data_IF_474125766645
#
_entry.id   IF_474125766645
#
_cell.length_a   1.000
_cell.length_b   1.000
_cell.length_c   1.000
_cell.angle_alpha   90.00
_cell.angle_beta   90.00
_cell.angle_gamma   90.00
#
_symmetry.space_group_name_H-M   'P 1'
#
loop_
_entity.id
_entity.type
_entity.pdbx_description
1 polymer ?
#
# COMPACT_ATOMS: atom_id res chain seq x y z
N UNK A 1 19.27 -21.69 8.08
CA UNK A 1 19.26 -20.57 8.59
C UNK A 1 18.02 -20.52 9.48
N UNK A 2 18.22 -21.07 10.76
CA UNK A 2 16.69 -20.57 11.61
C UNK A 2 16.07 -19.48 11.18
N UNK A 3 14.93 -19.70 11.21
CA UNK A 3 13.98 -18.10 10.98
C UNK A 3 13.68 -17.79 12.53
N UNK A 4 14.44 -17.00 12.86
CA UNK A 4 14.03 -15.71 14.13
C UNK A 4 12.23 -15.68 14.39
N UNK A 5 11.79 -16.21 13.18
CA UNK A 5 10.05 -16.79 14.44
C UNK A 5 9.70 -18.24 13.43
N UNK A 6 9.90 -19.34 13.93
CA UNK A 6 9.30 -20.61 13.96
C UNK A 6 7.81 -20.59 13.79
N UNK A 7 7.67 -21.28 12.45
CA UNK A 7 5.95 -21.68 12.38
C UNK A 7 5.06 -21.87 13.13
N UNK A 8 4.22 -21.52 13.44
CA UNK A 8 3.29 -21.75 14.22
C UNK A 8 3.75 -21.21 16.04
N UNK A 9 4.80 -20.59 15.98
CA UNK A 9 5.04 -19.61 17.21
C UNK A 9 4.63 -18.52 17.29
N UNK A 10 4.81 -17.81 18.27
CA UNK A 10 4.01 -16.15 18.60
C UNK A 10 4.01 -15.23 17.73
N UNK A 11 5.15 -15.29 17.67
CA UNK A 11 6.27 -14.32 16.35
C UNK A 11 5.42 -14.50 15.45
N UNK A 12 5.55 -15.85 14.66
CA UNK A 12 4.84 -15.73 12.74
C UNK A 12 3.85 -15.54 13.17
N UNK A 13 2.23 -15.94 14.42
CA UNK A 13 1.23 -15.57 14.10
C UNK A 13 0.82 -14.08 13.96
N UNK A 14 1.51 -13.86 15.00
CA UNK A 14 1.71 -11.73 14.68
C UNK A 14 1.49 -11.51 13.36
N UNK A 15 3.13 -11.78 12.66
CA UNK A 15 2.83 -11.40 10.93
C UNK A 15 1.79 -11.95 10.40
N UNK A 16 1.22 -13.31 10.80
CA UNK A 16 0.20 -14.03 9.60
C UNK A 16 -1.29 -12.71 10.12
N UNK A 17 -1.32 -12.23 11.31
CA UNK A 17 -2.96 -11.50 12.32
C UNK A 17 -2.41 -10.45 11.33
N UNK A 18 -0.93 -9.79 11.81
CA UNK A 18 -0.70 -7.84 11.21
C UNK A 18 -1.08 -8.08 9.60
N UNK A 19 -1.17 -9.31 8.51
CA UNK A 19 -0.65 -8.84 7.33
C UNK A 19 -2.28 -9.39 6.64
N UNK A 20 -2.95 -9.59 7.65
CA UNK A 20 -4.40 -10.47 7.35
C UNK A 20 -5.43 -9.06 7.72
N UNK A 21 -5.15 -8.27 8.85
CA UNK A 21 -5.41 -7.22 9.51
C UNK A 21 -5.11 -5.82 8.20
N UNK A 22 -3.84 -6.25 7.95
CA UNK A 22 -3.88 -4.88 6.84
C UNK A 22 -4.10 -5.49 5.23
N UNK A 23 -4.69 -6.67 5.12
CA UNK A 23 -5.07 -6.96 4.03
C UNK A 23 -6.88 -6.36 3.84
N UNK A 24 -7.42 -6.47 5.49
CA UNK A 24 -8.96 -6.05 5.08
C UNK A 24 -8.80 -4.16 5.22
N UNK A 25 -8.11 -3.60 6.15
CA UNK A 25 -7.73 -2.29 5.73
C UNK A 25 -7.49 -1.78 4.03
N UNK A 26 -6.78 -2.60 3.54
CA UNK A 26 -6.99 -2.24 1.68
C UNK A 26 -8.23 -2.94 1.05
N UNK A 27 -9.18 -4.10 1.50
CA UNK A 27 -10.39 -4.42 1.08
C UNK A 27 -11.30 -2.96 1.37
N UNK A 28 -11.18 -2.39 2.44
CA UNK A 28 -12.34 -1.30 2.93
C UNK A 28 -11.76 0.09 2.35
N UNK A 29 -10.44 0.28 1.85
CA UNK A 29 -10.01 1.44 1.08
C UNK A 29 -10.05 0.78 -0.13
N UNK A 30 -10.19 -0.49 -1.04
CA UNK A 30 -9.98 -0.15 -2.47
C UNK A 30 -11.93 -0.23 -2.79
N UNK A 31 -12.44 -0.66 -1.23
CA UNK A 31 -14.16 -1.00 -1.89
C UNK A 31 -14.58 0.73 -1.66
N UNK A 32 -14.27 1.35 -0.73
CA UNK A 32 -14.36 2.80 -0.67
C UNK A 32 -14.06 3.63 -2.27
N UNK A 33 -13.19 3.26 -3.03
CA UNK A 33 -12.53 4.07 -3.89
C UNK A 33 -13.35 3.50 -4.97
N UNK A 34 -13.87 2.44 -4.76
CA UNK A 34 -14.78 1.70 -6.32
C UNK A 34 -16.22 2.66 -5.72
N UNK A 35 -16.50 3.22 -4.74
CA UNK A 35 -17.72 3.62 -3.96
C UNK A 35 -17.63 5.09 -5.00
N UNK A 36 -16.46 5.61 -4.64
CA UNK A 36 -16.43 7.23 -5.08
C UNK A 36 -16.05 7.17 -6.32
N UNK A 37 -15.24 6.37 -7.00
CA UNK A 37 -15.25 6.33 -8.50
C UNK A 37 -16.38 6.70 -9.24
N UNK A 38 -17.81 6.75 -9.03
CA UNK A 38 -19.52 7.15 -8.93
C UNK A 38 -19.02 8.34 -9.48
N UNK A 39 -18.51 8.73 -8.72
CA UNK A 39 -18.80 10.53 -8.36
C UNK A 39 -17.02 11.48 -8.17
N UNK A 40 -16.44 10.66 -8.83
CA UNK A 40 -14.82 11.30 -9.27
C UNK A 40 -14.16 12.75 -8.92
N UNK A 41 -15.37 13.69 -9.21
CA UNK A 41 -15.25 15.38 -8.87
C UNK A 41 -15.19 15.62 -7.27
N UNK A 42 -16.07 14.85 -7.05
CA UNK A 42 -16.62 15.23 -5.11
C UNK A 42 -15.13 14.26 -4.28
N UNK A 43 -14.21 13.79 -4.73
CA UNK A 43 -13.49 12.48 -4.27
C UNK A 43 -12.23 12.63 -4.64
N UNK A 44 -11.68 13.62 -5.08
CA UNK A 44 -10.17 13.86 -5.59
C UNK A 44 -9.66 13.96 -4.33
N UNK A 45 -9.98 14.26 -3.18
CA UNK A 45 -8.68 14.34 -1.74
C UNK A 45 -8.83 12.78 -1.51
N UNK A 46 -9.63 11.91 -1.87
CA UNK A 46 -8.83 10.57 -1.35
C UNK A 46 -8.26 10.03 -2.40
N UNK A 47 -7.86 10.31 -3.41
CA UNK A 47 -7.47 10.06 -4.43
C UNK A 47 -5.71 10.71 -4.29
N UNK A 48 -6.17 12.12 -3.96
CA UNK A 48 -4.19 12.35 -3.07
C UNK A 48 -4.16 11.80 -1.93
N UNK A 49 -4.83 11.59 -1.09
CA UNK A 49 -4.90 11.01 0.37
C UNK A 49 -4.23 9.06 0.14
N UNK A 50 -4.77 8.70 -0.96
CA UNK A 50 -4.25 7.44 -1.26
C UNK A 50 -2.64 7.34 -1.47
N UNK A 51 -2.40 8.66 -2.64
CA UNK A 51 -1.31 8.57 -2.95
C UNK A 51 -0.44 9.21 -2.11
N UNK A 52 -0.66 9.79 -0.97
CA UNK A 52 0.22 9.88 0.13
C UNK A 52 0.58 9.00 1.01
N UNK A 53 -0.42 8.20 1.08
CA UNK A 53 -0.27 6.39 1.92
C UNK A 53 1.02 5.96 1.11
N UNK A 54 0.62 5.50 -0.34
CA UNK A 54 1.69 4.87 -1.14
C UNK A 54 2.74 5.14 -1.12
N UNK A 55 2.98 6.45 -0.76
CA UNK A 55 4.27 6.85 -0.78
C UNK A 55 4.56 7.34 0.77
N UNK A 56 4.23 6.81 1.78
CA UNK A 56 4.72 6.91 3.19
C UNK A 56 4.38 5.64 3.96
N UNK A 57 3.76 4.87 3.86
CA UNK A 57 3.19 3.60 3.89
C UNK A 57 3.96 2.32 3.40
N UNK A 58 3.81 3.06 1.59
CA UNK A 58 4.36 1.88 0.51
C UNK A 58 6.25 1.88 0.98
N UNK A 59 6.50 3.12 -0.29
CA UNK A 59 7.32 3.54 -0.95
C UNK A 59 8.84 3.70 0.05
N UNK A 60 8.53 4.40 1.72
CA UNK A 60 9.17 5.33 2.18
C UNK A 60 9.55 4.04 3.38
N UNK A 61 8.24 3.25 3.72
CA UNK A 61 8.84 1.76 4.60
C UNK A 61 9.62 1.07 3.81
N UNK A 62 9.08 0.84 2.76
CA UNK A 62 9.95 -0.22 1.54
C UNK A 62 11.73 -0.16 2.04
N UNK A 63 11.81 1.31 2.03
CA UNK A 63 13.33 1.93 1.58
C UNK A 63 13.68 1.56 3.17
N UNK A 64 13.13 1.91 4.08
CA UNK A 64 13.57 1.42 5.59
C UNK A 64 13.64 0.34 6.09
N UNK A 65 12.88 -0.78 5.34
CA UNK A 65 12.74 -1.96 5.82
C UNK A 65 14.15 -2.74 4.86
N UNK A 66 14.65 -1.96 4.31
CA UNK A 66 15.89 -2.37 3.12
C UNK A 66 16.81 -1.94 4.06
N UNK A 67 16.97 -1.09 4.43
CA UNK A 67 17.75 -0.12 5.55
C UNK A 67 17.99 -0.80 6.92
N UNK A 68 16.78 -1.78 7.37
CA UNK A 68 16.96 -2.52 8.73
C UNK A 68 17.64 -3.96 8.16
N UNK A 69 18.05 -3.70 6.95
CA UNK A 69 18.53 -5.69 6.15
C UNK A 69 17.43 -6.49 5.73
N UNK A 70 16.43 -6.01 5.47
CA UNK A 70 15.73 -7.35 4.64
C UNK A 70 15.90 -7.43 3.51
N UNK A 71 15.31 -8.13 2.76
CA UNK A 71 15.92 -8.54 1.64
C UNK A 71 15.34 -7.71 0.13
N UNK A 72 15.87 -6.37 -0.33
CA UNK A 72 16.37 -5.70 -0.79
C UNK A 72 15.76 -6.13 -2.45
N UNK A 73 15.47 -7.16 -3.06
CA UNK A 73 14.87 -7.39 -4.08
C UNK A 73 13.29 -7.65 -3.86
N UNK A 74 12.92 -8.43 -3.01
CA UNK A 74 11.63 -8.28 -2.49
C UNK A 74 10.86 -7.21 -1.91
N UNK A 75 11.94 -6.27 -1.34
CA UNK A 75 11.26 -4.72 -1.19
C UNK A 75 10.93 -3.61 -2.55
N UNK A 76 12.02 -3.79 -3.59
CA UNK A 76 11.89 -3.14 -4.23
C UNK A 76 11.08 -3.81 -5.55
N UNK A 77 10.33 -5.14 -5.26
CA UNK A 77 9.17 -5.42 -5.80
C UNK A 77 7.98 -4.80 -5.45
N UNK A 78 7.82 -4.58 -4.22
CA UNK A 78 6.66 -3.89 -3.58
C UNK A 78 6.81 -2.30 -4.17
N UNK A 79 7.70 -1.53 -4.03
CA UNK A 79 8.07 -0.33 -4.47
C UNK A 79 7.61 -0.33 -5.53
N UNK A 80 7.44 -1.21 -6.87
CA UNK A 80 7.24 -1.21 -7.79
C UNK A 80 5.77 -0.99 -8.08
N UNK A 81 4.72 -2.21 -7.29
CA UNK A 81 3.62 -2.33 -7.22
C UNK A 81 3.33 -0.76 -6.37
N UNK A 82 3.74 -0.38 -5.48
CA UNK A 82 3.41 1.10 -5.13
C UNK A 82 3.30 2.12 -6.50
N UNK A 83 3.95 2.37 -7.09
CA UNK A 83 4.08 2.87 -8.18
C UNK A 83 3.32 2.54 -9.67
N UNK A 84 3.13 1.30 -9.47
CA UNK A 84 1.55 1.30 -9.97
C UNK A 84 0.44 1.58 -9.57
N UNK A 85 0.12 1.97 -8.41
CA UNK A 85 -1.22 2.43 -7.73
C UNK A 85 -0.70 3.72 -8.11
N UNK A 86 0.37 4.57 -7.62
CA UNK A 86 0.54 6.01 -7.48
C UNK A 86 0.25 7.07 -9.31
N UNK A 87 1.16 5.67 -9.92
CA UNK A 87 0.83 7.17 -11.64
C UNK A 87 0.04 7.01 -11.93
N UNK A 88 -0.75 5.78 -11.71
CA UNK A 88 -2.14 6.12 -12.81
C UNK A 88 -3.19 6.83 -11.71
N UNK A 89 -3.56 7.00 -10.64
CA UNK A 89 -3.75 7.41 -9.28
C UNK A 89 -3.60 8.79 -9.71
N UNK A 90 -2.28 9.23 -9.83
CA UNK A 90 -1.92 10.69 -9.88
C UNK A 90 -2.07 11.38 -11.66
N UNK A 91 -2.70 10.65 -12.37
CA UNK A 91 -2.98 10.53 -13.91
C UNK A 91 -3.85 10.73 -13.84
N UNK A 92 -4.97 10.21 -13.68
CA UNK A 92 -6.64 10.20 -13.36
C UNK A 92 -6.91 11.50 -12.80
N UNK A 93 -6.51 11.22 -11.81
CA UNK A 93 -6.84 12.88 -10.47
C UNK A 93 -6.35 14.17 -11.56
N UNK A 94 -5.26 14.34 -12.30
CA UNK A 94 -5.35 15.43 -13.06
C UNK A 94 -6.14 16.01 -14.00
N UNK A 95 -6.90 14.74 -14.46
CA UNK A 95 -7.74 14.72 -16.18
C UNK A 95 -9.12 15.20 -15.28
N UNK A 96 -9.08 14.67 -14.71
CA UNK A 96 -10.78 15.18 -13.94
C UNK A 96 -10.49 16.65 -13.51
N UNK A 97 -9.59 17.02 -12.76
CA UNK A 97 -9.79 18.17 -12.86
C UNK A 97 -9.72 19.56 -13.62
N UNK A 98 -9.19 18.76 -14.65
CA UNK A 98 -9.47 19.66 -16.05
C UNK A 98 -10.61 19.57 -16.80
N UNK A 99 -11.83 19.06 -16.50
CA UNK A 99 -13.19 18.76 -16.77
C UNK A 99 -14.11 19.21 -15.71
#
# INVERSE_FOLDING_TARGET
PNFDAPMGGVAYRAVLDYSFMFGLDLLVIGGFLLYASRRPQKHLSLVWLVIALEIVRGILDDLYMISQGYNAAFMLGFIVLHLIVIIPGAAFARRVKDT
#
